data_IF_534598935118
#
_entry.id   IF_534598935118
#
_cell.length_a   1.000
_cell.length_b   1.000
_cell.length_c   1.000
_cell.angle_alpha   90.00
_cell.angle_beta   90.00
_cell.angle_gamma   90.00
#
_symmetry.space_group_name_H-M   'P 1'
#
loop_
_entity.id
_entity.type
_entity.pdbx_description
1 polymer ?
#
# COMPACT_ATOMS: atom_id res chain seq x y z
N UNK A 1 -6.79 2.62 21.95
CA UNK A 1 -6.83 2.58 20.33
C UNK A 1 -6.87 4.46 20.62
N UNK A 2 -8.14 5.39 20.97
CA UNK A 2 -7.63 6.57 21.46
C UNK A 2 -6.30 7.63 20.96
N UNK A 3 -5.28 7.18 21.76
CA UNK A 3 -4.18 7.93 21.61
C UNK A 3 -3.30 7.56 20.35
N UNK A 4 -3.43 6.50 19.97
CA UNK A 4 -3.21 6.41 18.44
C UNK A 4 -3.50 7.19 17.43
N UNK A 5 -4.98 7.37 17.44
CA UNK A 5 -5.80 8.16 16.67
C UNK A 5 -5.22 9.63 16.96
N UNK A 6 -5.09 10.04 17.58
CA UNK A 6 -4.61 11.14 17.96
C UNK A 6 -3.44 12.07 17.08
N UNK A 7 -2.61 10.74 17.23
CA UNK A 7 -1.07 10.62 16.39
C UNK A 7 -0.93 10.48 14.49
N UNK A 8 -2.31 10.39 13.95
CA UNK A 8 -2.33 10.29 13.05
C UNK A 8 -3.19 11.32 12.41
N UNK A 9 -3.85 12.05 13.05
CA UNK A 9 -4.98 13.33 12.84
C UNK A 9 -4.49 14.65 13.15
N UNK A 10 -3.16 14.62 14.02
CA UNK A 10 -2.93 15.88 14.22
C UNK A 10 -1.11 15.94 13.30
N UNK A 11 -1.44 16.73 12.44
CA UNK A 11 -0.88 17.87 11.74
C UNK A 11 -1.37 18.47 10.33
N UNK A 12 -2.31 19.31 10.97
CA UNK A 12 -2.31 20.80 9.95
C UNK A 12 -2.82 22.22 10.63
N UNK A 13 -2.18 23.09 10.98
CA UNK A 13 -2.60 24.96 11.02
C UNK A 13 -1.31 25.11 11.18
N UNK A 14 -0.19 25.43 10.88
CA UNK A 14 1.12 26.19 10.49
C UNK A 14 1.09 26.39 9.07
N UNK A 15 0.44 27.84 8.82
CA UNK A 15 0.04 28.22 7.23
C UNK A 15 1.62 27.92 6.99
N UNK A 16 2.07 27.74 5.32
CA UNK A 16 2.95 28.17 4.65
C UNK A 16 3.19 28.97 4.13
N UNK A 17 4.01 30.47 4.73
CA UNK A 17 3.74 31.43 4.18
C UNK A 17 4.21 31.10 2.58
N UNK A 18 3.50 31.79 1.44
CA UNK A 18 3.69 32.06 0.31
C UNK A 18 4.97 32.62 0.14
N UNK A 19 6.15 32.30 0.13
CA UNK A 19 7.39 32.94 -0.49
C UNK A 19 7.18 32.57 -1.79
N UNK A 20 6.60 33.56 -2.80
CA UNK A 20 6.92 34.33 -4.07
C UNK A 20 8.35 34.32 -4.59
N UNK A 21 8.75 32.71 -5.05
CA UNK A 21 10.04 33.00 -5.90
C UNK A 21 9.42 32.65 -7.16
N UNK A 22 9.38 33.81 -7.74
CA UNK A 22 8.72 33.97 -9.44
C UNK A 22 9.32 32.77 -10.85
N UNK A 23 10.38 31.52 -10.58
CA UNK A 23 10.35 31.27 -11.34
C UNK A 23 10.64 29.36 -10.50
N UNK A 24 9.69 29.19 -9.92
CA UNK A 24 9.81 27.36 -9.97
C UNK A 24 8.91 26.67 -10.51
N UNK A 25 9.12 26.28 -11.69
CA UNK A 25 8.15 25.38 -12.36
C UNK A 25 6.75 24.33 -11.46
N UNK A 26 5.84 24.82 -11.65
CA UNK A 26 4.85 24.23 -10.66
C UNK A 26 4.75 22.72 -10.69
N UNK A 27 5.04 22.52 -9.17
CA UNK A 27 5.40 21.52 -8.73
C UNK A 27 3.99 20.30 -8.20
N UNK A 28 4.39 19.26 -8.51
CA UNK A 28 3.05 18.32 -7.63
C UNK A 28 3.34 18.56 -5.84
N UNK A 29 2.38 18.32 -5.34
CA UNK A 29 2.64 18.59 -3.85
C UNK A 29 1.64 17.80 -3.04
N UNK A 30 1.80 16.68 -2.28
CA UNK A 30 1.54 15.66 -2.07
C UNK A 30 0.28 16.31 -0.70
N UNK A 31 -0.94 15.84 -1.25
CA UNK A 31 -2.31 16.11 -0.21
C UNK A 31 -2.24 15.79 1.30
N UNK A 32 -1.70 14.86 1.74
CA UNK A 32 -1.26 14.19 2.88
C UNK A 32 -2.20 12.86 3.13
N UNK A 33 -3.21 12.48 2.25
CA UNK A 33 -3.73 11.59 2.01
C UNK A 33 -3.49 10.33 1.55
N UNK A 34 -3.78 8.86 2.31
CA UNK A 34 -3.45 7.16 1.49
C UNK A 34 -4.31 6.79 1.63
N UNK A 35 -4.92 5.99 0.62
CA UNK A 35 -5.86 5.15 1.00
C UNK A 35 -5.51 3.91 0.47
N UNK A 36 -6.24 2.79 1.35
CA UNK A 36 -5.78 1.39 0.93
C UNK A 36 -6.44 0.48 0.10
N UNK A 37 -5.90 0.16 -0.61
CA UNK A 37 -6.44 -0.74 -1.13
C UNK A 37 -7.03 -2.52 -1.06
N UNK A 38 -7.80 -2.81 0.25
CA UNK A 38 -7.55 -3.97 0.77
C UNK A 38 -7.93 -4.83 -0.74
N UNK A 39 -8.76 -4.76 -1.30
CA UNK A 39 -8.36 -6.25 -2.47
C UNK A 39 -6.88 -6.41 -3.17
N UNK A 40 -6.26 -5.47 -2.66
CA UNK A 40 -4.74 -6.11 -3.40
C UNK A 40 -3.70 -6.68 -1.93
N UNK A 41 -4.22 -7.36 -1.17
CA UNK A 41 -4.05 -7.87 -0.09
C UNK A 41 -3.17 -9.10 -0.15
N UNK A 42 -1.84 -9.35 -0.21
CA UNK A 42 -1.00 -9.58 -0.72
C UNK A 42 -0.59 -10.69 0.79
N UNK A 43 -0.26 -12.21 0.45
CA UNK A 43 0.70 -12.76 1.78
C UNK A 43 2.06 -13.63 1.19
N UNK A 44 3.14 -12.74 2.05
CA UNK A 44 4.37 -13.53 1.21
C UNK A 44 5.51 -13.95 2.49
N UNK A 45 5.62 -15.10 2.12
CA UNK A 45 6.81 -15.74 3.51
C UNK A 45 7.92 -17.08 2.56
N UNK A 46 8.71 -17.47 3.37
CA UNK A 46 10.08 -18.38 2.85
C UNK A 46 8.93 -19.79 3.18
N UNK A 47 8.70 -20.60 2.32
CA UNK A 47 8.45 -21.96 2.37
C UNK A 47 9.44 -23.17 2.37
N UNK A 48 9.62 -23.93 2.57
CA UNK A 48 10.59 -25.53 2.12
C UNK A 48 10.78 -25.11 0.61
N UNK A 49 9.45 -25.38 -0.32
CA UNK A 49 10.07 -25.02 -1.65
C UNK A 49 10.09 -24.24 -2.35
N UNK A 50 10.44 -22.46 -1.49
CA UNK A 50 10.91 -21.42 -2.07
C UNK A 50 10.00 -20.29 -1.31
N UNK A 51 10.36 -19.31 -1.66
CA UNK A 51 9.60 -17.68 -1.81
C UNK A 51 8.11 -18.05 -2.38
N UNK A 52 6.96 -17.64 -1.14
CA UNK A 52 5.24 -18.12 -1.89
C UNK A 52 4.68 -16.50 -1.74
N UNK A 53 4.28 -16.47 -2.72
CA UNK A 53 3.25 -14.90 -2.61
C UNK A 53 1.82 -16.17 -2.89
N UNK A 54 1.04 -14.99 -2.43
CA UNK A 54 -0.34 -15.36 -2.16
C UNK A 54 -0.97 -14.23 -2.48
N UNK A 55 -1.85 -14.09 -3.46
CA UNK A 55 -2.55 -12.48 -3.64
C UNK A 55 -4.02 -12.54 -3.63
N UNK A 56 -4.93 -11.37 -3.96
CA UNK A 56 -6.34 -10.85 -3.39
C UNK A 56 -6.92 -11.99 -2.38
N UNK A 57 -5.86 -12.25 -1.41
CA UNK A 57 -6.55 -12.65 -0.22
C UNK A 57 -7.67 -11.89 0.11
N UNK A 58 -8.85 -12.69 0.81
CA UNK A 58 -10.14 -12.27 1.31
C UNK A 58 -9.40 -11.86 2.77
N UNK A 59 -9.95 -10.62 3.47
CA UNK A 59 -9.95 -10.76 4.76
C UNK A 59 -10.06 -11.86 5.73
N UNK A 60 -11.79 -12.15 5.53
CA UNK A 60 -12.32 -13.06 6.33
C UNK A 60 -11.34 -14.76 6.04
N UNK A 61 -11.06 -14.49 5.05
CA UNK A 61 -9.94 -16.18 5.04
C UNK A 61 -8.82 -16.35 5.66
N UNK A 62 -8.23 -15.44 5.91
CA UNK A 62 -6.87 -14.83 5.87
C UNK A 62 -6.34 -15.72 7.22
N UNK A 63 -7.05 -15.96 8.40
CA UNK A 63 -7.55 -16.89 9.33
C UNK A 63 -7.00 -18.43 8.99
N UNK A 64 -8.25 -18.94 8.41
CA UNK A 64 -8.24 -20.69 7.67
C UNK A 64 -7.22 -20.12 6.87
N UNK A 65 -7.25 -19.72 6.16
CA UNK A 65 -5.33 -19.76 5.09
C UNK A 65 -3.88 -19.80 5.69
N UNK A 66 -4.29 -19.18 7.01
CA UNK A 66 -2.59 -19.18 8.06
C UNK A 66 -3.03 -21.02 8.78
N UNK A 67 -3.83 -21.36 8.80
CA UNK A 67 -3.99 -22.18 9.39
C UNK A 67 -3.22 -23.81 8.46
N UNK A 68 -4.26 -23.58 7.11
CA UNK A 68 -4.03 -24.66 6.37
C UNK A 68 -2.51 -24.66 5.76
N UNK A 69 -1.91 -23.29 5.45
CA UNK A 69 -0.37 -23.55 5.53
C UNK A 69 0.78 -23.70 5.90
N UNK A 70 -0.04 -23.75 7.26
CA UNK A 70 0.51 -24.68 8.91
C UNK A 70 0.75 -25.93 8.53
N UNK A 71 -0.17 -26.75 8.01
CA UNK A 71 -0.23 -27.87 7.94
C UNK A 71 0.22 -28.99 6.71
N UNK A 72 0.29 -27.35 5.94
CA UNK A 72 1.00 -28.31 4.44
C UNK A 72 2.10 -28.96 4.52
N UNK A 73 2.67 -30.18 3.68
CA UNK A 73 3.77 -30.69 3.55
C UNK A 73 4.21 -29.63 2.42
N UNK A 74 3.93 -29.21 1.72
CA UNK A 74 5.02 -28.62 0.53
C UNK A 74 4.79 -26.92 0.81
N UNK A 75 3.68 -26.53 1.45
CA UNK A 75 3.67 -25.27 1.55
C UNK A 75 3.91 -24.37 3.09
N UNK A 76 3.91 -25.23 3.77
CA UNK A 76 4.42 -25.22 4.73
C UNK A 76 5.78 -24.32 5.27
N UNK A 77 5.47 -23.01 6.07
CA UNK A 77 6.70 -21.75 6.33
C UNK A 77 7.77 -22.88 7.01
N UNK A 78 8.85 -22.59 6.17
CA UNK A 78 10.06 -23.32 6.97
C UNK A 78 11.04 -22.34 8.06
N UNK A 79 10.97 -22.69 8.87
CA UNK A 79 12.30 -22.25 9.98
C UNK A 79 13.54 -22.09 9.46
N UNK A 80 13.81 -20.78 9.74
CA UNK A 80 15.30 -20.70 9.23
C UNK A 80 16.47 -20.55 10.55
N UNK A 81 17.39 -21.45 10.58
CA UNK A 81 18.30 -21.42 12.26
C UNK A 81 17.29 -21.27 13.38
N UNK A 82 16.67 -22.13 13.87
CA UNK A 82 15.53 -21.98 14.74
C UNK A 82 14.48 -20.59 15.26
N UNK A 83 14.72 -20.00 13.58
CA UNK A 83 14.06 -18.51 14.18
C UNK A 83 12.84 -18.92 13.12
N UNK A 84 11.79 -18.43 13.51
CA UNK A 84 10.11 -19.06 13.11
C UNK A 84 10.37 -17.89 11.39
N UNK A 85 9.32 -18.99 11.02
CA UNK A 85 9.49 -18.10 8.95
C UNK A 85 8.45 -17.11 9.59
N UNK A 86 9.02 -15.77 8.96
CA UNK A 86 8.28 -14.06 8.67
C UNK A 86 7.23 -14.52 8.22
N UNK A 87 5.80 -14.35 8.32
CA UNK A 87 4.91 -13.58 6.98
C UNK A 87 4.95 -12.19 7.33
N UNK A 88 4.02 -11.79 5.96
CA UNK A 88 4.36 -10.94 5.36
C UNK A 88 3.21 -10.34 4.81
N UNK A 89 1.80 -9.76 5.07
CA UNK A 89 0.89 -9.06 4.75
C UNK A 89 0.89 -7.64 4.21
N UNK A 90 0.86 -7.95 2.56
CA UNK A 90 0.97 -6.38 2.08
C UNK A 90 -0.39 -5.96 1.74
N UNK A 91 -0.25 -4.56 1.45
CA UNK A 91 -1.44 -4.11 0.83
C UNK A 91 -0.87 -2.68 0.24
N UNK A 92 -1.44 -2.66 -1.36
CA UNK A 92 -1.08 -1.00 -2.05
C UNK A 92 -2.58 -0.09 -1.43
N UNK A 93 -1.35 1.07 -1.90
CA UNK A 93 -2.50 2.18 -1.70
C UNK A 93 -2.38 3.00 -2.71
N UNK A 94 -3.13 4.38 -2.63
CA UNK A 94 -3.03 5.64 -3.43
C UNK A 94 -2.82 6.78 -2.60
N UNK A 95 -2.52 7.74 -3.24
CA UNK A 95 -2.24 8.90 -2.56
C UNK A 95 -2.62 9.65 -3.85
N UNK A 96 -3.41 11.55 -3.27
CA UNK A 96 -3.02 12.29 -4.47
C UNK A 96 -2.27 13.39 -4.10
N UNK A 97 -1.56 14.10 -5.45
CA UNK A 97 -1.26 15.27 -5.22
C UNK A 97 -1.88 16.18 -6.31
N UNK A 98 -1.67 17.66 -5.61
CA UNK A 98 -1.95 18.92 -6.07
C UNK A 98 -1.02 19.98 -6.77
N UNK A 99 -1.72 20.19 -7.59
CA UNK A 99 -0.99 21.17 -8.71
C UNK A 99 -1.57 22.34 -9.52
N UNK A 100 -1.73 23.69 -9.15
CA UNK A 100 -2.67 24.72 -9.57
C UNK A 100 -3.91 23.96 -9.98
N UNK A 101 -4.58 24.05 -8.73
CA UNK A 101 -5.86 23.47 -8.77
C UNK A 101 -6.43 22.13 -9.66
N UNK A 102 -5.41 21.37 -9.58
CA UNK A 102 -5.31 20.19 -10.74
C UNK A 102 -4.94 18.63 -9.44
N UNK A 103 -6.05 17.70 -9.64
CA UNK A 103 -5.41 16.56 -8.55
C UNK A 103 -4.99 15.16 -9.51
N UNK A 104 -3.96 14.73 -9.08
CA UNK A 104 -4.30 13.72 -9.67
C UNK A 104 -3.62 12.60 -8.60
N UNK A 105 -4.33 11.04 -9.08
CA UNK A 105 -3.66 9.96 -7.84
C UNK A 105 -2.45 9.23 -8.28
N UNK A 106 -1.65 8.85 -7.69
CA UNK A 106 -0.36 8.27 -7.95
C UNK A 106 -0.61 6.97 -6.81
N UNK A 107 -0.50 5.83 -7.66
CA UNK A 107 0.10 4.50 -6.94
C UNK A 107 0.87 4.32 -5.91
N UNK A 108 0.98 3.83 -4.57
CA UNK A 108 2.16 3.19 -4.01
C UNK A 108 2.02 2.03 -3.85
N UNK A 109 3.10 0.94 -4.67
CA UNK A 109 3.39 0.07 -3.72
C UNK A 109 4.07 -0.68 -2.04
N UNK A 110 3.14 -2.12 -1.97
CA UNK A 110 3.26 -1.85 -0.58
C UNK A 110 2.84 -1.03 0.24
N UNK A 111 2.12 -0.46 0.21
CA UNK A 111 1.44 1.27 1.01
C UNK A 111 1.46 0.71 2.61
N UNK A 112 1.17 -0.57 2.65
CA UNK A 112 1.19 -1.29 4.23
C UNK A 112 1.93 -2.67 4.29
N UNK A 113 2.36 -2.69 5.15
CA UNK A 113 2.61 -3.83 5.63
C UNK A 113 2.65 -4.60 6.99
N UNK A 114 2.25 -5.70 7.23
CA UNK A 114 2.30 -6.34 8.51
C UNK A 114 3.49 -7.53 8.71
N UNK A 115 4.07 -7.73 9.48
CA UNK A 115 5.13 -8.96 9.58
C UNK A 115 4.60 -9.29 10.46
N UNK A 116 4.78 -10.53 10.56
CA UNK A 116 4.35 -11.66 12.06
C UNK A 116 4.99 -13.04 11.79
N UNK A 117 5.50 -13.38 13.22
CA UNK A 117 5.73 -14.92 12.64
C UNK A 117 5.07 -16.19 13.39
N UNK A 118 3.74 -15.81 13.69
CA UNK A 118 2.84 -17.05 14.24
C UNK A 118 1.49 -16.19 14.03
N UNK A 119 0.43 -17.27 14.04
CA UNK A 119 -0.98 -16.36 13.80
C UNK A 119 -1.14 -15.95 15.70
N UNK A 120 -0.24 -16.27 16.58
CA UNK A 120 -0.41 -15.63 17.57
C UNK A 120 -0.23 -14.11 17.64
N UNK A 121 0.66 -13.57 16.89
CA UNK A 121 1.08 -11.95 16.77
C UNK A 121 1.70 -11.56 17.90
N UNK A 122 2.28 -12.29 18.24
CA UNK A 122 3.25 -11.66 19.57
C UNK A 122 4.61 -10.70 19.35
N UNK A 123 4.84 -11.08 17.95
CA UNK A 123 6.21 -10.47 17.80
C UNK A 123 5.95 -10.17 16.46
N UNK A 124 4.83 -8.99 16.24
CA UNK A 124 4.31 -8.34 14.99
C UNK A 124 4.93 -6.91 14.96
N UNK A 125 4.88 -6.35 13.91
CA UNK A 125 5.14 -5.22 13.14
C UNK A 125 4.51 -4.82 12.10
N UNK A 126 3.52 -3.79 11.86
CA UNK A 126 3.21 -3.15 10.95
C UNK A 126 4.10 -1.54 10.94
N UNK A 127 4.03 -1.45 9.19
CA UNK A 127 4.34 -0.40 8.84
C UNK A 127 3.32 0.20 7.65
N UNK A 128 3.32 1.55 7.75
CA UNK A 128 2.36 2.79 6.99
C UNK A 128 3.36 3.28 6.08
N UNK A 129 3.28 3.67 4.83
CA UNK A 129 3.84 4.62 4.03
C UNK A 129 2.78 5.94 4.25
N UNK A 130 3.58 7.04 4.60
CA UNK A 130 2.78 8.39 4.31
C UNK A 130 2.87 8.91 2.83
N UNK A 131 2.15 9.79 2.35
CA UNK A 131 1.52 10.52 1.30
C UNK A 131 3.10 11.41 0.87
N UNK A 132 3.99 11.69 1.73
CA UNK A 132 5.59 12.32 1.53
C UNK A 132 6.27 11.22 0.75
N UNK A 133 5.96 9.66 0.73
CA UNK A 133 6.73 9.09 0.09
C UNK A 133 7.34 9.19 -1.46
N UNK A 134 8.76 9.56 -1.68
CA UNK A 134 8.51 9.61 -3.26
C UNK A 134 8.40 8.25 -3.62
N UNK A 135 7.20 7.51 -4.44
CA UNK A 135 7.47 6.92 -4.99
C UNK A 135 8.52 6.18 -5.91
N UNK A 136 9.22 6.87 -6.11
CA UNK A 136 10.45 6.61 -7.48
C UNK A 136 11.47 5.60 -6.91
N UNK A 137 11.62 5.65 -5.35
CA UNK A 137 12.42 4.97 -4.53
C UNK A 137 12.04 3.62 -4.70
N UNK A 138 12.01 2.51 -6.03
CA UNK A 138 11.26 1.15 -5.94
C UNK A 138 12.46 -0.01 -5.90
N UNK A 139 13.46 0.92 -5.29
CA UNK A 139 14.88 -0.31 -4.89
C UNK A 139 14.64 -1.09 -3.64
N UNK A 140 13.74 -1.12 -2.45
CA UNK A 140 13.72 -1.80 -1.14
C UNK A 140 11.77 -1.63 -1.17
N UNK A 141 11.64 -3.12 -0.85
CA UNK A 141 10.53 -2.89 -0.05
C UNK A 141 10.27 -2.52 1.20
N UNK A 142 8.90 -1.94 1.55
CA UNK A 142 8.68 -1.46 2.52
C UNK A 142 9.05 -2.31 3.78
N UNK A 143 9.43 -3.65 3.98
CA UNK A 143 9.76 -4.72 4.99
C UNK A 143 10.87 -4.23 5.47
N UNK A 144 12.08 -3.64 4.24
CA UNK A 144 13.99 -3.85 4.04
C UNK A 144 13.75 -2.40 4.28
N UNK A 145 13.38 -1.45 4.35
CA UNK A 145 13.53 0.01 4.41
C UNK A 145 14.13 0.08 6.11
N UNK A 146 15.14 0.78 6.48
CA UNK A 146 15.45 0.72 7.58
C UNK A 146 14.78 1.81 8.80
N UNK A 147 14.91 1.70 9.55
CA UNK A 147 14.47 2.67 10.73
C UNK A 147 14.46 4.24 11.05
N UNK A 148 14.76 5.12 9.81
CA UNK A 148 15.09 6.29 9.91
C UNK A 148 14.45 7.04 8.84
N UNK A 149 13.32 6.50 7.99
CA UNK A 149 12.37 7.32 7.37
C UNK A 149 11.49 7.68 7.96
N UNK A 150 11.10 9.33 7.75
CA UNK A 150 9.95 9.58 8.70
C UNK A 150 8.74 9.95 7.43
N UNK A 151 8.99 8.70 6.36
CA UNK A 151 7.74 8.84 5.53
C UNK A 151 7.05 7.50 6.07
N UNK A 152 7.77 6.60 6.80
CA UNK A 152 7.16 5.21 7.46
C UNK A 152 6.67 5.57 8.73
N UNK A 153 5.31 5.25 9.42
CA UNK A 153 4.93 4.89 10.64
C UNK A 153 5.03 3.30 11.41
N UNK A 154 5.20 3.23 12.07
CA UNK A 154 5.50 1.86 13.17
C UNK A 154 4.66 1.80 13.86
N UNK A 155 3.87 0.60 14.20
CA UNK A 155 2.82 0.09 15.06
C UNK A 155 3.59 -1.13 15.65
N UNK A 156 3.58 -1.70 16.59
CA UNK A 156 4.06 -3.35 17.22
C UNK A 156 3.09 -3.88 17.82
N UNK A 157 2.95 -5.29 18.23
CA UNK A 157 1.99 -6.33 18.51
C UNK A 157 0.40 -5.83 18.22
N UNK A 158 0.53 -5.69 17.01
CA UNK A 158 -0.97 -5.96 16.71
C UNK A 158 -1.28 -7.00 15.33
N UNK A 159 -2.42 -7.59 15.39
CA UNK A 159 -2.57 -8.75 14.94
C UNK A 159 -3.50 -8.43 13.71
N UNK A 160 -3.46 -9.41 12.81
CA UNK A 160 -4.11 -9.21 11.09
C UNK A 160 -5.35 -8.43 11.48
N UNK A 161 -6.10 -8.83 12.04
CA UNK A 161 -7.54 -7.62 12.52
C UNK A 161 -7.49 -6.62 12.29
N UNK A 162 -6.59 -5.99 13.75
CA UNK A 162 -6.09 -4.76 14.11
C UNK A 162 -5.55 -3.97 12.80
N UNK A 163 -4.67 -4.64 12.02
CA UNK A 163 -4.16 -4.22 10.85
C UNK A 163 -5.16 -3.65 10.27
N UNK A 164 -5.72 -4.32 9.69
CA UNK A 164 -6.72 -4.55 8.70
C UNK A 164 -7.79 -3.28 9.13
N UNK A 165 -8.15 -3.54 10.33
CA UNK A 165 -8.86 -2.59 11.03
C UNK A 165 -8.40 -1.03 11.17
N UNK A 166 -7.41 -0.72 11.21
CA UNK A 166 -6.48 0.67 10.66
C UNK A 166 -6.30 1.34 9.70
N UNK A 167 -6.43 -0.17 8.67
CA UNK A 167 -6.28 0.34 6.93
C UNK A 167 -8.04 1.03 6.77
N UNK A 168 -9.07 0.50 7.19
CA UNK A 168 -10.56 0.70 7.32
C UNK A 168 -11.19 2.23 7.95
N UNK A 169 -9.48 2.12 8.87
CA UNK A 169 -9.78 3.62 9.38
C UNK A 169 -9.92 4.47 8.82
N UNK A 170 -8.40 4.72 8.25
CA UNK A 170 -7.45 5.41 7.53
C UNK A 170 -8.06 5.80 6.50
N UNK A 171 -8.87 4.83 5.79
CA UNK A 171 -9.75 4.91 4.67
C UNK A 171 -10.69 6.06 4.73
N UNK A 172 -11.54 5.27 5.94
CA UNK A 172 -12.58 6.06 6.29
C UNK A 172 -12.54 7.99 6.35
N UNK A 173 -11.52 8.20 6.64
CA UNK A 173 -10.84 9.17 7.61
C UNK A 173 -10.57 10.01 5.73
N UNK A 174 -10.23 9.79 4.80
CA UNK A 174 -10.44 10.21 3.71
C UNK A 174 -11.33 11.53 2.84
N UNK A 175 -11.34 12.25 2.82
CA UNK A 175 -12.40 13.15 2.03
C UNK A 175 -12.34 12.87 0.81
N UNK A 176 -14.74 12.68 1.14
CA UNK A 176 -15.58 11.47 -0.11
C UNK A 176 -14.83 12.34 -1.71
N UNK A 177 -14.91 13.51 -1.49
CA UNK A 177 -14.13 14.30 -2.87
C UNK A 177 -13.07 13.46 -3.35
N UNK A 178 -11.76 12.97 -2.85
CA UNK A 178 -10.85 12.09 -2.84
C UNK A 178 -11.31 11.00 -3.40
N UNK A 179 -11.98 10.11 -2.43
CA UNK A 179 -12.24 8.96 -2.42
C UNK A 179 -13.05 8.39 -4.01
N UNK A 180 -14.24 9.15 -4.00
CA UNK A 180 -14.66 9.45 -5.43
C UNK A 180 -13.87 9.44 -6.71
N UNK A 181 -12.82 10.07 -6.45
CA UNK A 181 -11.71 10.32 -7.65
C UNK A 181 -10.85 9.23 -7.12
N UNK A 182 -11.29 7.96 -6.60
CA UNK A 182 -10.74 7.07 -6.93
C UNK A 182 -11.43 6.34 -7.43
N UNK A 183 -10.99 5.94 -9.37
CA UNK A 183 -11.32 5.20 -10.09
C UNK A 183 -10.58 4.36 -10.16
N UNK A 184 -10.49 3.56 -8.88
CA UNK A 184 -9.21 2.43 -8.69
C UNK A 184 -10.38 1.28 -7.90
N UNK A 185 -11.65 0.79 -8.49
CA UNK A 185 -12.32 -0.63 -8.84
C UNK A 185 -11.09 -1.60 -9.19
N UNK A 186 -11.64 -3.19 -9.18
CA UNK A 186 -11.10 -4.15 -9.73
C UNK A 186 -11.35 -4.11 -10.82
N UNK A 187 -12.21 -3.35 -11.49
CA UNK A 187 -12.51 -3.67 -12.88
C UNK A 187 -11.52 -1.83 -13.63
N UNK A 188 -10.63 -1.30 -13.16
CA UNK A 188 -9.86 -0.62 -13.48
C UNK A 188 -8.94 -1.17 -13.79
N UNK A 189 -8.95 -2.47 -13.58
CA UNK A 189 -7.42 -3.66 -13.88
C UNK A 189 -8.11 -4.52 -14.94
N UNK A 190 -9.24 -4.64 -15.86
CA UNK A 190 -10.02 -5.44 -16.77
C UNK A 190 -9.27 -5.06 -17.65
N UNK A 191 -8.53 -4.32 -17.73
CA UNK A 191 -8.38 -3.66 -19.01
C UNK A 191 -6.33 -3.37 -18.77
N UNK A 192 -5.64 -3.52 -19.72
CA UNK A 192 -3.98 -3.07 -18.90
C UNK A 192 -3.74 -1.73 -19.77
N UNK A 193 -5.02 -0.69 -20.08
CA UNK A 193 -4.50 0.64 -20.28
C UNK A 193 -5.87 1.41 -20.38
N UNK A 194 -5.83 2.54 -19.55
CA UNK A 194 -6.73 3.27 -20.05
C UNK A 194 -6.90 4.08 -21.40
N UNK A 195 -8.39 4.14 -21.16
CA UNK A 195 -8.71 4.99 -23.26
C UNK A 195 -7.63 5.89 -23.49
N UNK A 196 -7.20 6.73 -22.57
CA UNK A 196 -6.07 8.01 -22.55
C UNK A 196 -4.74 7.30 -23.18
N UNK A 197 -4.19 6.09 -22.35
CA UNK A 197 -3.14 5.44 -22.81
C UNK A 197 -3.34 4.66 -24.08
N UNK A 198 -4.24 3.84 -24.58
CA UNK A 198 -4.44 3.78 -25.32
C UNK A 198 -4.63 5.09 -26.68
N UNK A 199 -4.96 6.12 -26.48
CA UNK A 199 -4.48 7.15 -27.72
C UNK A 199 -3.17 7.50 -27.46
N UNK A 200 -2.95 7.73 -26.66
CA UNK A 200 -1.06 8.29 -26.33
C UNK A 200 -0.11 6.85 -26.98
N UNK A 201 -0.82 5.71 -26.50
CA UNK A 201 0.09 4.76 -27.41
C UNK A 201 0.18 4.76 -29.28
N UNK A 202 -1.38 5.26 -29.80
CA UNK A 202 -1.58 5.12 -31.00
C UNK A 202 -1.11 6.26 -31.36
N UNK A 203 -0.73 7.34 -31.08
CA UNK A 203 -0.17 8.76 -31.12
C UNK A 203 1.11 8.35 -31.11
N UNK A 204 1.77 7.60 -30.54
CA UNK A 204 3.35 7.71 -30.04
C UNK A 204 3.65 6.28 -31.19
N UNK A 205 2.87 5.43 -31.37
CA UNK A 205 3.37 4.41 -32.31
C UNK A 205 2.14 3.53 -33.01
N UNK A 206 2.08 4.20 -34.13
CA UNK A 206 1.03 3.83 -35.33
C UNK A 206 0.85 2.60 -35.68
N UNK A 207 -0.05 1.59 -35.26
CA UNK A 207 -0.12 0.13 -35.46
C UNK A 207 0.01 -1.05 -35.01
N UNK A 208 0.04 -0.73 -33.56
CA UNK A 208 0.10 -1.53 -32.46
C UNK A 208 -0.49 -2.31 -31.64
N UNK A 209 -2.00 -1.79 -31.91
CA UNK A 209 -3.01 -3.15 -31.60
C UNK A 209 -3.70 -3.96 -32.41
N UNK A 210 -3.84 -4.77 -31.95
CA UNK A 210 -4.21 -6.04 -32.60
C UNK A 210 -6.24 -6.07 -33.21
N UNK A 211 -6.85 -5.33 -34.24
CA UNK A 211 -8.20 -5.54 -33.86
C UNK A 211 -8.64 -7.01 -33.59
N UNK A 212 -9.15 -7.13 -32.34
CA UNK A 212 -9.88 -8.22 -31.52
C UNK A 212 -8.62 -8.56 -30.60
N UNK A 213 -8.89 -8.67 -29.50
CA UNK A 213 -9.54 -9.33 -28.00
C UNK A 213 -9.59 -8.47 -26.75
#
# INVERSE_FOLDING_TARGET
>A
MRKLLAQFVKRRQNGATFINTENESPRWLPNGHVYYLLSTLKLRYQSKSGLVTLEQIQEENLASLLRELSESECVCPKPVSNIPSIYSLTVCGVCWEECLGKVRVKAIPEAAVLRFEHVDYQRSEARFQTSFHKCDDASLSLAERGNFVPTIKKVHNVNYQEFIDILKEINGSVPAILSDAVPVCSSNFDEPFTSSDKLALEQAVPGLLPSHL
#
